data_IF_718050934088
#
_entry.id   IF_718050934088
#
_cell.length_a   1.000
_cell.length_b   1.000
_cell.length_c   1.000
_cell.angle_alpha   90.00
_cell.angle_beta   90.00
_cell.angle_gamma   90.00
#
_symmetry.space_group_name_H-M   'P 1'
#
loop_
_entity.id
_entity.type
_entity.pdbx_description
1 polymer ?
#
# COMPACT_ATOMS: atom_id res chain seq x y z
N UNK A 1 -52.30 58.35 17.94
CA UNK A 1 -52.57 59.57 18.89
C UNK A 1 -52.44 58.26 20.35
N UNK A 2 -51.94 58.74 21.48
CA UNK A 2 -51.86 57.81 22.76
C UNK A 2 -51.22 56.30 22.47
N UNK A 3 -50.63 55.76 23.39
CA UNK A 3 -49.66 56.11 24.40
C UNK A 3 -50.85 55.10 25.40
N UNK A 4 -50.56 54.35 26.63
CA UNK A 4 -48.81 53.98 26.82
C UNK A 4 -48.90 52.74 28.02
N UNK A 5 -48.14 52.11 28.14
CA UNK A 5 -47.24 51.56 29.16
C UNK A 5 -48.00 50.39 30.20
N UNK A 6 -47.83 49.56 30.55
CA UNK A 6 -46.59 48.71 31.39
C UNK A 6 -47.01 47.41 31.50
N UNK A 7 -45.83 46.20 32.27
CA UNK A 7 -44.61 46.27 32.56
C UNK A 7 -43.56 45.43 32.44
N UNK A 8 -43.54 44.52 33.02
CA UNK A 8 -42.19 43.29 32.79
C UNK A 8 -42.76 41.81 34.02
N UNK A 9 -42.13 40.77 32.74
CA UNK A 9 -41.51 39.57 33.22
C UNK A 9 -40.87 38.85 32.85
N UNK A 10 -39.87 38.21 33.08
CA UNK A 10 -38.99 37.58 32.22
C UNK A 10 -39.09 36.31 32.38
N UNK A 11 -38.61 34.75 32.17
CA UNK A 11 -38.10 33.48 32.42
C UNK A 11 -37.40 32.82 30.47
N UNK A 12 -36.09 32.57 31.70
CA UNK A 12 -35.58 31.50 30.06
C UNK A 12 -35.94 29.95 29.79
N UNK A 13 -36.18 30.14 28.64
CA UNK A 13 -35.38 28.63 28.15
C UNK A 13 -34.89 28.20 26.94
N UNK A 14 -33.97 28.44 26.94
CA UNK A 14 -32.95 27.27 26.57
C UNK A 14 -33.31 25.94 25.11
N UNK A 15 -33.28 26.51 24.09
CA UNK A 15 -33.53 25.10 23.27
C UNK A 15 -32.70 24.38 23.28
N UNK A 16 -32.97 22.73 22.95
CA UNK A 16 -31.94 21.78 23.00
C UNK A 16 -30.79 21.74 22.23
N UNK A 17 -30.00 21.83 22.86
CA UNK A 17 -28.78 21.46 21.86
C UNK A 17 -28.43 19.99 21.76
N UNK A 18 -28.35 20.10 20.43
CA UNK A 18 -27.89 18.79 19.99
C UNK A 18 -26.62 18.59 20.35
N UNK A 19 -26.26 17.60 21.53
CA UNK A 19 -25.34 16.87 22.10
C UNK A 19 -25.21 15.66 21.03
N UNK A 20 -24.10 16.25 20.11
CA UNK A 20 -23.59 14.93 19.39
C UNK A 20 -22.33 14.08 20.52
N UNK A 21 -23.01 13.29 20.84
CA UNK A 21 -22.65 12.09 21.79
C UNK A 21 -21.33 11.66 21.05
N UNK A 22 -20.26 11.77 20.52
CA UNK A 22 -19.01 11.14 19.92
C UNK A 22 -19.08 10.31 20.72
N UNK A 23 -19.04 8.91 19.60
CA UNK A 23 -18.62 7.67 20.38
C UNK A 23 -16.78 7.41 20.87
N UNK A 24 -17.13 7.48 22.03
CA UNK A 24 -15.43 7.50 22.63
C UNK A 24 -15.41 6.08 22.46
N UNK A 25 -16.39 4.88 22.29
CA UNK A 25 -15.52 3.95 21.93
C UNK A 25 -14.97 3.35 20.63
N UNK A 26 -15.49 4.19 19.23
CA UNK A 26 -14.70 4.09 18.61
C UNK A 26 -13.08 4.20 18.38
N UNK A 27 -13.07 5.43 18.70
CA UNK A 27 -11.59 5.65 18.98
C UNK A 27 -10.84 4.79 19.60
N UNK A 28 -11.28 4.45 21.06
CA UNK A 28 -10.80 3.77 22.22
C UNK A 28 -10.50 2.22 21.28
N UNK A 29 -11.22 1.68 20.44
CA UNK A 29 -11.17 0.78 19.92
C UNK A 29 -9.69 0.35 18.84
N UNK A 30 -9.85 1.40 17.79
CA UNK A 30 -9.02 2.25 17.04
C UNK A 30 -7.46 1.74 17.82
N UNK A 31 -7.24 2.93 19.09
CA UNK A 31 -5.98 2.73 20.12
C UNK A 31 -5.99 1.44 20.46
N UNK A 32 -6.70 0.35 20.62
CA UNK A 32 -6.39 -0.97 20.97
C UNK A 32 -6.04 -1.73 19.80
N UNK A 33 -6.73 -1.89 18.41
CA UNK A 33 -6.23 -2.16 17.24
C UNK A 33 -4.73 -1.68 16.59
N UNK A 34 -4.33 -0.17 16.96
CA UNK A 34 -2.95 0.04 16.46
C UNK A 34 -1.64 -0.82 17.64
N UNK A 35 -2.61 -1.08 19.12
CA UNK A 35 -1.10 -1.93 19.66
C UNK A 35 -1.60 -3.65 19.93
N UNK A 36 -2.24 -4.24 18.80
CA UNK A 36 -2.12 -5.59 18.64
C UNK A 36 -1.76 -5.93 17.50
N UNK A 37 -0.93 -4.47 16.77
CA UNK A 37 -0.73 -4.79 15.29
C UNK A 37 1.18 -5.11 15.29
N UNK A 38 1.78 -6.00 15.73
CA UNK A 38 3.07 -5.98 15.48
C UNK A 38 3.63 -7.06 13.81
N UNK A 39 4.87 -6.34 14.41
CA UNK A 39 5.52 -6.73 13.13
C UNK A 39 5.87 -8.48 13.21
N UNK A 40 5.88 -9.14 12.10
CA UNK A 40 6.34 -10.65 11.64
C UNK A 40 7.55 -11.26 12.51
N UNK A 41 7.46 -11.41 13.79
CA UNK A 41 8.73 -11.68 14.43
C UNK A 41 8.91 -13.29 14.62
N UNK A 42 8.71 -13.64 13.09
CA UNK A 42 9.50 -15.27 13.12
C UNK A 42 11.13 -15.26 12.58
N UNK A 43 11.60 -15.47 13.84
CA UNK A 43 13.15 -15.19 13.30
C UNK A 43 14.05 -16.84 12.88
N UNK A 44 13.18 -17.24 12.65
CA UNK A 44 13.22 -18.72 11.91
C UNK A 44 13.66 -18.62 10.67
N UNK A 45 12.90 -18.22 9.58
CA UNK A 45 12.92 -17.64 8.82
C UNK A 45 13.43 -17.10 7.51
N UNK A 46 15.05 -16.56 8.02
CA UNK A 46 15.97 -16.31 7.24
C UNK A 46 16.86 -16.83 6.79
N UNK A 47 17.29 -18.28 7.23
CA UNK A 47 18.24 -19.17 6.77
C UNK A 47 17.99 -19.54 5.25
N UNK A 48 16.71 -19.38 4.85
CA UNK A 48 16.03 -20.16 3.68
C UNK A 48 16.37 -19.64 2.08
N UNK A 49 17.82 -17.96 2.72
CA UNK A 49 18.08 -17.33 1.35
C UNK A 49 18.65 -18.02 0.68
N UNK A 50 19.15 -18.92 0.27
CA UNK A 50 20.02 -20.07 -0.40
C UNK A 50 19.41 -20.69 -1.50
N UNK A 51 18.33 -21.18 -1.08
CA UNK A 51 17.39 -22.16 -2.46
C UNK A 51 16.74 -21.17 -3.66
N UNK A 52 16.56 -20.12 -3.34
CA UNK A 52 16.29 -19.50 -4.58
C UNK A 52 16.83 -19.33 -5.71
N UNK A 53 16.80 -20.63 -6.45
CA UNK A 53 17.36 -20.64 -7.99
C UNK A 53 17.46 -19.67 -8.68
N UNK A 54 17.95 -18.88 -9.75
CA UNK A 54 17.82 -18.10 -10.15
C UNK A 54 17.34 -18.33 -11.77
N UNK A 55 16.02 -17.85 -11.42
CA UNK A 55 15.03 -17.53 -12.65
C UNK A 55 15.65 -16.93 -13.97
N UNK A 56 16.28 -17.70 -14.87
CA UNK A 56 17.00 -16.82 -15.72
C UNK A 56 15.81 -16.51 -16.84
N UNK A 57 15.02 -15.47 -16.63
CA UNK A 57 14.25 -15.04 -17.51
C UNK A 57 14.60 -14.26 -18.59
N UNK A 58 14.43 -14.26 -19.81
CA UNK A 58 15.62 -14.01 -20.61
C UNK A 58 14.20 -12.99 -21.21
N UNK A 59 14.51 -11.43 -21.69
CA UNK A 59 13.38 -10.77 -22.17
C UNK A 59 13.72 -9.24 -21.63
N UNK A 60 14.23 -8.04 -22.02
CA UNK A 60 13.61 -7.02 -21.79
C UNK A 60 12.36 -6.73 -21.57
N UNK A 61 11.69 -7.13 -20.68
CA UNK A 61 10.28 -7.58 -20.11
C UNK A 61 9.64 -6.13 -19.55
N UNK A 62 9.61 -4.91 -20.46
CA UNK A 62 8.98 -3.76 -20.57
C UNK A 62 8.28 -3.02 -21.17
N UNK A 63 7.77 -4.44 -22.63
CA UNK A 63 6.48 -4.54 -23.42
C UNK A 63 5.77 -5.05 -22.74
N UNK A 64 4.38 -4.05 -23.22
CA UNK A 64 2.74 -4.90 -22.99
C UNK A 64 2.70 -6.37 -23.70
N UNK A 65 2.62 -7.28 -22.58
CA UNK A 65 1.83 -8.77 -23.17
C UNK A 65 2.87 -9.83 -22.85
N UNK A 66 3.94 -9.29 -22.65
CA UNK A 66 5.15 -9.91 -21.88
C UNK A 66 5.00 -10.84 -21.07
N UNK A 67 4.84 -12.30 -20.77
CA UNK A 67 4.76 -12.77 -19.61
C UNK A 67 5.97 -13.15 -19.38
N UNK A 68 5.55 -12.80 -17.66
CA UNK A 68 7.22 -13.42 -16.92
C UNK A 68 6.21 -14.70 -16.28
N UNK A 69 7.08 -15.69 -16.33
CA UNK A 69 6.93 -16.90 -15.49
C UNK A 69 8.36 -17.09 -14.51
N UNK A 70 7.50 -17.27 -13.85
CA UNK A 70 8.46 -17.87 -12.47
C UNK A 70 8.02 -18.54 -11.08
N UNK A 71 9.06 -19.45 -10.23
CA UNK A 71 8.73 -20.51 -9.75
C UNK A 71 8.62 -19.73 -8.27
N UNK A 72 7.42 -19.87 -7.59
CA UNK A 72 7.86 -19.39 -6.00
C UNK A 72 7.88 -21.16 -5.29
N UNK A 73 9.01 -20.75 -4.32
CA UNK A 73 9.53 -21.71 -3.38
C UNK A 73 8.14 -21.92 -2.50
N UNK A 74 7.97 -23.22 -2.44
CA UNK A 74 7.00 -23.57 -1.64
C UNK A 74 7.30 -24.15 -0.06
N UNK A 75 6.67 -22.24 0.81
CA UNK A 75 6.54 -22.06 1.91
C UNK A 75 5.84 -23.71 2.77
N UNK A 76 6.69 -23.84 4.02
CA UNK A 76 6.09 -25.35 4.45
C UNK A 76 5.61 -26.44 4.12
N UNK A 77 6.86 -26.56 3.16
CA UNK A 77 7.07 -27.99 2.64
C UNK A 77 5.96 -28.27 1.58
N UNK A 78 4.85 -27.21 1.12
CA UNK A 78 4.36 -26.98 -0.15
C UNK A 78 5.18 -27.49 -1.69
N UNK A 79 4.61 -27.76 -2.68
CA UNK A 79 5.46 -28.22 -3.95
C UNK A 79 5.34 -26.79 -4.57
N UNK A 80 6.57 -26.68 -4.89
CA UNK A 80 7.42 -25.50 -5.67
C UNK A 80 6.30 -25.38 -6.68
N UNK A 81 5.71 -23.79 -6.61
CA UNK A 81 4.78 -23.21 -7.36
C UNK A 81 4.98 -22.38 -8.61
N UNK A 82 4.41 -22.76 -9.94
CA UNK A 82 4.71 -22.09 -11.11
C UNK A 82 3.61 -21.21 -11.18
N UNK A 83 4.25 -19.53 -11.26
CA UNK A 83 3.39 -18.54 -11.62
C UNK A 83 3.48 -17.88 -12.97
N UNK A 84 2.90 -17.15 -13.60
CA UNK A 84 2.57 -16.42 -14.46
C UNK A 84 2.02 -15.12 -14.44
N UNK A 85 2.48 -14.17 -14.76
CA UNK A 85 2.29 -12.85 -14.77
C UNK A 85 2.22 -12.36 -16.58
N UNK A 86 1.25 -11.99 -16.82
CA UNK A 86 1.16 -10.80 -18.54
C UNK A 86 1.54 -9.16 -17.89
N UNK A 87 2.53 -8.90 -18.09
CA UNK A 87 2.76 -7.46 -18.08
C UNK A 87 1.30 -6.92 -19.52
N UNK A 88 0.91 -5.13 -18.37
CA UNK A 88 0.30 -4.95 -19.20
C UNK A 88 0.35 -3.34 -19.23
N UNK A 89 1.27 -2.25 -18.65
CA UNK A 89 1.79 -1.42 -18.95
C UNK A 89 2.30 -1.18 -17.99
N UNK A 90 3.75 -0.07 -18.43
CA UNK A 90 4.60 0.70 -17.68
C UNK A 90 3.56 1.94 -16.39
N UNK A 91 3.15 1.76 -15.29
CA UNK A 91 3.07 2.65 -14.68
C UNK A 91 3.59 3.75 -13.60
N UNK A 92 4.86 2.95 -13.35
CA UNK A 92 5.72 3.89 -12.78
C UNK A 92 7.71 3.87 -13.49
N UNK A 93 8.04 5.16 -13.26
CA UNK A 93 9.32 4.96 -13.88
C UNK A 93 10.04 6.28 -12.71
N UNK A 94 11.54 5.75 -11.84
CA UNK A 94 12.18 6.55 -11.46
C UNK A 94 13.45 5.62 -11.28
N UNK A 95 14.04 6.71 -10.34
CA UNK A 95 15.75 6.82 -10.22
C UNK A 95 16.17 5.04 -9.90
N UNK A 96 15.14 3.94 -9.26
CA UNK A 96 15.80 3.29 -8.86
C UNK A 96 14.89 1.88 -10.12
N UNK A 97 14.28 2.33 -10.55
CA UNK A 97 13.83 0.96 -11.27
C UNK A 97 12.65 1.65 -12.40
N UNK A 98 11.92 0.54 -12.65
CA UNK A 98 10.55 0.56 -12.90
C UNK A 98 9.38 -0.65 -12.91
N UNK A 99 8.11 0.35 -12.81
CA UNK A 99 7.13 -0.05 -12.12
C UNK A 99 5.89 -0.61 -13.25
N UNK A 100 5.32 -1.56 -13.50
CA UNK A 100 4.88 -2.92 -14.02
C UNK A 100 3.19 -2.93 -13.60
N UNK A 101 2.15 -2.48 -14.11
CA UNK A 101 0.92 -3.49 -13.97
C UNK A 101 0.88 -4.39 -14.61
N UNK A 102 0.46 -5.52 -13.46
CA UNK A 102 0.72 -6.81 -14.66
C UNK A 102 -0.79 -7.49 -14.18
N UNK A 103 -1.03 -8.96 -14.63
CA UNK A 103 -1.93 -9.70 -14.13
C UNK A 103 -1.42 -10.90 -14.08
N UNK A 104 -1.72 -11.77 -12.94
CA UNK A 104 -1.74 -13.05 -12.40
C UNK A 104 -2.71 -14.12 -13.38
N UNK A 105 -2.26 -15.16 -14.25
CA UNK A 105 -2.61 -15.85 -14.71
C UNK A 105 -3.50 -16.85 -13.78
N UNK A 106 -2.80 -17.72 -12.86
CA UNK A 106 -3.57 -18.75 -11.67
C UNK A 106 -4.69 -17.83 -10.99
N UNK A 107 -4.62 -16.72 -10.47
CA UNK A 107 -5.38 -16.20 -9.63
C UNK A 107 -6.02 -15.12 -10.30
N UNK A 108 -6.10 -14.45 -11.47
CA UNK A 108 -6.74 -13.41 -12.19
C UNK A 108 -6.21 -11.73 -11.21
N UNK A 109 -5.70 -12.12 -10.69
CA UNK A 109 -5.65 -10.41 -9.63
C UNK A 109 -4.20 -9.96 -10.73
N UNK A 110 -4.66 -8.57 -10.59
CA UNK A 110 -3.88 -7.64 -10.73
C UNK A 110 -2.87 -6.79 -9.17
N UNK A 111 -1.32 -7.01 -9.86
CA UNK A 111 -0.59 -6.81 -9.32
C UNK A 111 0.59 -5.77 -9.72
N UNK A 112 0.96 -5.18 -9.23
CA UNK A 112 2.30 -4.29 -9.15
C UNK A 112 4.04 -4.81 -9.35
N UNK A 113 4.29 -5.21 -10.77
CA UNK A 113 5.27 -5.42 -10.44
C UNK A 113 7.03 -4.48 -10.49
N UNK A 114 7.89 -4.50 -9.15
CA UNK A 114 8.77 -3.25 -9.10
C UNK A 114 9.80 -4.07 -9.49
N UNK A 115 10.63 -3.67 -10.21
CA UNK A 115 11.81 -4.08 -10.96
C UNK A 115 13.10 -3.09 -11.12
N UNK A 116 13.99 -3.46 -9.78
CA UNK A 116 15.13 -3.02 -9.13
C UNK A 116 16.22 -3.35 -9.70
N UNK A 117 17.47 -2.90 -10.29
CA UNK A 117 18.58 -3.72 -10.35
C UNK A 117 19.55 -3.51 -9.44
N UNK A 118 19.64 -4.19 -9.55
CA UNK A 118 21.00 -5.27 -7.89
C UNK A 118 22.52 -4.32 -8.13
N UNK A 119 22.30 -3.05 -8.59
CA UNK A 119 23.87 -2.82 -7.93
C UNK A 119 24.58 -3.27 -6.81
N UNK A 120 26.02 -4.03 -7.01
CA UNK A 120 26.64 -4.38 -6.24
C UNK A 120 27.20 -3.02 -5.29
N UNK A 121 27.13 -1.89 -5.48
CA UNK A 121 27.52 -0.39 -4.79
C UNK A 121 26.67 0.04 -3.80
N UNK A 122 25.37 -0.74 -4.04
CA UNK A 122 24.24 -0.31 -3.32
C UNK A 122 23.18 -1.45 -2.72
N UNK A 123 23.10 -1.08 -0.89
CA UNK A 123 22.86 -2.29 -0.58
C UNK A 123 20.80 -1.78 -0.57
N UNK A 124 20.47 -2.90 -1.11
CA UNK A 124 18.62 -2.80 -1.13
C UNK A 124 17.88 -3.77 0.16
N UNK A 125 17.57 -2.52 1.16
CA UNK A 125 16.88 -2.98 2.16
C UNK A 125 15.12 -3.44 1.97
N UNK A 126 14.56 -3.02 0.35
CA UNK A 126 13.18 -2.63 0.56
C UNK A 126 13.09 -4.40 0.69
N UNK A 127 13.57 -5.40 -0.15
CA UNK A 127 12.49 -6.71 0.04
C UNK A 127 12.75 -7.19 1.65
N UNK A 128 13.99 -7.15 2.50
CA UNK A 128 13.96 -7.23 3.63
C UNK A 128 13.03 -6.55 4.57
N UNK A 129 12.66 -4.93 4.37
CA UNK A 129 11.88 -4.77 5.20
C UNK A 129 10.78 -5.24 4.91
N UNK A 130 10.12 -5.09 3.14
CA UNK A 130 8.88 -5.72 3.02
C UNK A 130 8.35 -7.31 3.20
N UNK A 131 9.34 -8.04 3.83
CA UNK A 131 9.12 -9.39 4.19
C UNK A 131 8.30 -9.34 5.99
N UNK A 132 8.92 -8.24 6.35
CA UNK A 132 8.41 -7.95 7.66
C UNK A 132 6.97 -7.20 8.18
N UNK A 133 6.50 -6.61 6.81
CA UNK A 133 5.54 -5.78 7.18
C UNK A 133 3.94 -6.45 6.77
N UNK A 134 3.06 -6.51 8.00
CA UNK A 134 1.88 -7.31 7.64
C UNK A 134 0.79 -6.03 7.98
N UNK A 135 0.02 -5.30 6.89
CA UNK A 135 -0.84 -4.01 7.87
C UNK A 135 -1.49 -3.28 6.95
N UNK A 136 -3.01 -3.08 7.24
CA UNK A 136 -4.06 -3.00 5.94
C UNK A 136 -4.02 -1.36 5.33
N UNK A 137 -2.76 -0.80 5.99
CA UNK A 137 -2.76 0.96 5.40
C UNK A 137 -0.84 0.75 4.83
N UNK A 138 -0.72 -0.55 4.55
CA UNK A 138 0.82 -0.73 3.85
C UNK A 138 0.25 -1.92 2.72
N UNK A 139 0.79 -1.71 1.40
CA UNK A 139 0.74 -2.69 0.17
C UNK A 139 1.31 -3.86 0.23
N UNK A 140 0.41 -4.88 0.78
CA UNK A 140 1.42 -6.26 0.73
C UNK A 140 2.46 -6.80 -0.70
N UNK A 141 3.44 -7.57 -0.11
CA UNK A 141 4.78 -8.39 -0.18
C UNK A 141 3.58 -9.55 -1.11
N UNK A 142 3.35 -9.52 -2.02
CA UNK A 142 3.43 -11.05 -2.29
C UNK A 142 3.97 -12.29 -2.69
N UNK A 143 4.63 -11.34 -3.83
CA UNK A 143 6.35 -12.46 -4.05
C UNK A 143 6.78 -11.83 -4.50
N UNK A 144 8.62 -12.30 -4.60
CA UNK A 144 9.46 -12.19 -5.06
C UNK A 144 10.38 -12.86 -5.95
N UNK A 145 11.49 -12.41 -7.01
CA UNK A 145 11.90 -12.96 -7.41
C UNK A 145 13.29 -12.22 -8.64
N UNK A 146 14.20 -13.22 -8.90
CA UNK A 146 14.83 -12.24 -9.20
C UNK A 146 15.14 -12.80 -10.94
N UNK A 147 15.65 -11.68 -11.50
CA UNK A 147 16.15 -11.85 -13.09
C UNK A 147 17.15 -11.68 -13.41
N UNK A 148 17.98 -12.02 -14.56
CA UNK A 148 18.57 -11.66 -15.11
C UNK A 148 18.94 -11.46 -16.47
N UNK A 149 19.21 -10.07 -17.16
CA UNK A 149 19.42 -9.91 -18.59
C UNK A 149 20.31 -10.18 -19.54
N UNK A 150 20.49 -10.54 -20.57
CA UNK A 150 21.82 -10.99 -21.36
C UNK A 150 23.09 -10.49 -21.46
N UNK A 151 23.02 -9.36 -20.21
CA UNK A 151 24.45 -8.37 -20.00
C UNK A 151 24.73 -8.96 -18.39
N UNK A 152 24.05 -9.62 -18.01
CA UNK A 152 24.92 -10.37 -16.93
C UNK A 152 23.98 -9.25 -15.58
N UNK A 153 22.97 -8.41 -15.98
CA UNK A 153 22.26 -7.29 -15.27
C UNK A 153 21.32 -8.31 -13.95
N UNK A 154 21.49 -8.36 -13.20
CA UNK A 154 20.97 -8.67 -12.00
C UNK A 154 19.36 -8.27 -11.78
N UNK A 155 18.41 -8.05 -11.81
CA UNK A 155 17.18 -7.28 -11.22
C UNK A 155 16.06 -8.27 -10.20
N UNK A 156 15.56 -7.30 -9.25
CA UNK A 156 14.95 -8.05 -8.48
C UNK A 156 13.51 -7.64 -8.41
N UNK A 157 12.71 -8.29 -8.87
CA UNK A 157 11.42 -7.84 -9.11
C UNK A 157 10.64 -8.05 -8.03
N UNK A 158 9.82 -7.18 -7.04
CA UNK A 158 8.81 -7.08 -6.22
C UNK A 158 7.25 -7.48 -6.57
N UNK A 159 6.78 -8.39 -6.10
CA UNK A 159 5.29 -8.42 -6.74
C UNK A 159 4.45 -7.58 -5.79
N UNK A 160 3.50 -6.59 -6.10
CA UNK A 160 2.94 -6.13 -5.06
C UNK A 160 1.77 -6.56 -5.20
N UNK A 161 0.75 -5.76 -4.10
CA UNK A 161 -0.72 -5.20 -4.54
C UNK A 161 -0.89 -4.22 -5.30
N UNK A 162 -1.51 -4.24 -6.36
CA UNK A 162 -1.74 -3.03 -7.12
C UNK A 162 -2.87 -2.21 -6.44
N UNK A 163 -2.87 -0.95 -6.22
CA UNK A 163 -3.60 0.38 -5.83
C UNK A 163 -3.30 1.48 -7.05
N UNK A 164 -5.07 1.76 -7.96
CA UNK A 164 -4.93 2.30 -9.12
C UNK A 164 -4.26 4.05 -9.09
N UNK A 165 -5.13 4.39 -7.82
CA UNK A 165 -4.59 6.08 -7.47
C UNK A 165 -3.89 6.17 -6.65
N UNK A 166 -3.06 7.51 -6.55
CA UNK A 166 -2.64 7.90 -5.50
C UNK A 166 -2.64 8.79 -5.19
N UNK A 167 -2.29 9.52 -3.79
CA UNK A 167 -2.85 11.04 -3.06
C UNK A 167 -2.73 12.26 -4.00
N UNK A 168 -0.98 11.55 -4.62
CA UNK A 168 -1.28 13.04 -5.27
C UNK A 168 -1.76 13.21 -6.51
N UNK A 169 -2.12 11.80 -7.16
CA UNK A 169 -3.32 11.79 -8.30
C UNK A 169 -4.11 13.09 -8.40
N UNK A 170 -5.23 11.82 -7.04
CA UNK A 170 -6.21 12.87 -6.62
C UNK A 170 -5.96 14.39 -6.03
N UNK A 171 -5.32 14.84 -5.63
CA UNK A 171 -4.30 15.65 -5.29
C UNK A 171 -4.46 16.82 -6.44
N UNK A 172 -3.71 16.29 -7.60
CA UNK A 172 -3.39 17.07 -9.00
C UNK A 172 -4.96 17.35 -9.51
N UNK A 173 -5.91 16.23 -9.42
CA UNK A 173 -7.16 16.18 -10.35
C UNK A 173 -8.42 17.67 -9.62
N UNK A 174 -8.24 17.60 -8.24
CA UNK A 174 -9.07 18.65 -7.39
C UNK A 174 -8.52 19.51 -7.93
N UNK A 175 -6.92 20.00 -7.72
CA UNK A 175 -6.38 21.36 -8.25
C UNK A 175 -7.11 21.61 -9.89
N UNK A 176 -6.72 21.05 -10.84
CA UNK A 176 -7.34 20.89 -11.89
C UNK A 176 -8.87 21.97 -12.36
N UNK A 177 -9.69 20.62 -10.94
CA UNK A 177 -11.51 21.59 -11.13
C UNK A 177 -11.29 22.26 -10.29
N UNK A 178 -10.54 22.95 -9.94
CA UNK A 178 -10.45 24.44 -8.74
C UNK A 178 -11.09 24.57 -7.88
N UNK A 179 -11.33 23.00 -7.23
CA UNK A 179 -12.13 22.23 -5.73
C UNK A 179 -10.95 21.91 -4.70
N UNK A 180 -10.92 22.16 -3.46
CA UNK A 180 -10.17 21.43 -2.29
C UNK A 180 -10.95 20.19 -2.28
N UNK A 181 -10.10 19.11 -1.95
CA UNK A 181 -10.41 18.07 -1.87
C UNK A 181 -11.19 17.67 -0.20
N UNK A 182 -12.38 17.25 -0.41
CA UNK A 182 -13.49 17.25 1.00
C UNK A 182 -12.53 16.68 2.26
N UNK A 183 -12.62 17.20 2.81
CA UNK A 183 -12.22 17.18 4.44
C UNK A 183 -12.53 15.83 4.95
N UNK A 184 -13.49 15.34 4.75
CA UNK A 184 -13.35 14.03 5.07
C UNK A 184 -12.05 12.83 4.30
N UNK A 185 -12.10 13.22 3.16
CA UNK A 185 -11.07 12.51 2.64
C UNK A 185 -9.09 12.82 3.45
N UNK A 186 -9.58 13.78 3.26
CA UNK A 186 -8.30 14.58 3.82
C UNK A 186 -8.19 13.84 5.12
N UNK A 187 -9.29 13.31 6.31
CA UNK A 187 -8.67 13.01 7.32
C UNK A 187 -8.60 11.69 7.46
N UNK A 188 -9.68 11.00 6.61
CA UNK A 188 -9.47 9.36 5.97
C UNK A 188 -7.75 8.92 5.67
N UNK A 189 -7.12 9.49 4.76
CA UNK A 189 -5.80 9.93 4.39
C UNK A 189 -5.24 10.01 5.20
N UNK A 190 -5.20 10.84 6.22
CA UNK A 190 -4.24 11.52 7.04
C UNK A 190 -3.86 10.19 8.44
N UNK A 191 -5.01 9.51 8.32
CA UNK A 191 -5.28 8.79 9.78
C UNK A 191 -4.86 7.27 9.28
N UNK A 192 -4.83 6.95 8.26
CA UNK A 192 -4.21 5.72 7.53
C UNK A 192 -2.74 5.71 7.25
N UNK A 193 -2.28 6.98 7.04
CA UNK A 193 -1.32 7.22 6.71
C UNK A 193 -0.39 7.40 8.33
N UNK A 194 -0.62 7.86 9.62
CA UNK A 194 -0.39 7.89 10.75
C UNK A 194 -0.76 6.30 10.92
N UNK A 195 -1.36 6.20 10.83
CA UNK A 195 -1.57 4.08 10.99
C UNK A 195 -0.36 3.53 10.91
N UNK A 196 -0.29 3.71 9.52
CA UNK A 196 0.88 2.71 9.11
C UNK A 196 2.20 3.21 9.13
N UNK A 197 2.37 4.36 9.45
CA UNK A 197 3.89 5.24 10.40
C UNK A 197 3.91 4.97 11.66
N UNK A 198 2.87 4.56 12.26
CA UNK A 198 3.17 4.26 13.60
C UNK A 198 3.20 2.38 13.88
N UNK A 199 3.11 2.00 12.55
CA UNK A 199 3.27 0.02 12.91
C UNK A 199 4.61 0.08 12.50
N UNK A 200 5.39 0.89 11.78
CA UNK A 200 6.67 0.68 11.32
C UNK A 200 7.74 1.61 12.07
N UNK A 201 6.94 2.24 12.86
CA UNK A 201 8.07 2.96 13.88
C UNK A 201 8.61 2.38 15.08
#
# INVERSE_FOLDING_TARGET
MASASLRSAGVSSSGPSNNFSGSSSSVEWLGREILDMRLWENSSDLDDEKDNELDVIDGTGAEAGHIIVTTIGGRNRQPKQTVSYITEHVVGTGSFGVVFQAKCRETGEIVAIKKVLQDKRYKNRELQIMQLLDHPNIIALRHFFFSATDREELYLNLVLEFVPETVNCLSKQYNRMNQRMPLIYVKLYTYQICRSVAYIH
#
